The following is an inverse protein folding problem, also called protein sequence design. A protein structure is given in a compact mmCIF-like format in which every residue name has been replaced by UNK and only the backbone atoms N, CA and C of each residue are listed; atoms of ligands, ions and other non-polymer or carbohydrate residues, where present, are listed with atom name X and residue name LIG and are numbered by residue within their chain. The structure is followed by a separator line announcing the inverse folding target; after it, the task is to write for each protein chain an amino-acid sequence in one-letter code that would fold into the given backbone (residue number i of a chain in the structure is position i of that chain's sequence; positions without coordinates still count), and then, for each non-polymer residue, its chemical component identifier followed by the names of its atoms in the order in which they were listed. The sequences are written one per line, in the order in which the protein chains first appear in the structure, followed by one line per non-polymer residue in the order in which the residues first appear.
data_IF_154613104242
#
_entry.id   IF_154613104242
#
_cell.length_a   1.000
_cell.length_b   1.000
_cell.length_c   1.000
_cell.angle_alpha   90.00
_cell.angle_beta   90.00
_cell.angle_gamma   90.00
#
_symmetry.space_group_name_H-M   'P 1'
#
loop_
_entity.id
_entity.type
_entity.pdbx_description
1 polymer ?
#
# COMPACT_ATOMS: atom_id res chain seq x y z
N UNK A 1 0.99 -10.83 -9.56
CA UNK A 1 1.35 -9.86 -8.29
C UNK A 1 1.35 -11.47 -6.90
N UNK A 2 1.97 -10.91 -6.07
CA UNK A 2 2.31 -12.26 -4.71
C UNK A 2 2.31 -12.01 -3.61
N UNK A 3 1.63 -12.70 -2.80
CA UNK A 3 1.10 -12.56 -1.54
C UNK A 3 2.09 -12.23 -0.27
N UNK A 4 2.19 -10.60 0.00
CA UNK A 4 3.07 -10.88 0.53
C UNK A 4 2.62 -10.46 2.59
N UNK A 5 3.10 -10.20 3.44
CA UNK A 5 2.75 -10.39 4.49
C UNK A 5 2.14 -9.54 4.98
N UNK A 6 2.01 -8.52 4.46
CA UNK A 6 0.59 -7.14 4.18
C UNK A 6 -0.31 -6.95 3.03
N UNK A 7 -0.52 -8.17 2.19
CA UNK A 7 -1.35 -8.21 1.01
C UNK A 7 -0.80 -8.49 -0.02
N UNK A 8 -1.98 -8.32 -0.95
CA UNK A 8 -1.15 -8.00 -2.76
C UNK A 8 -0.11 -7.08 -2.96
N UNK A 9 0.94 -8.13 -2.74
CA UNK A 9 1.86 -6.98 -4.07
C UNK A 9 1.88 -7.42 -5.46
N UNK A 10 1.70 -6.51 -6.35
CA UNK A 10 1.82 -5.80 -7.68
C UNK A 10 3.01 -5.76 -8.30
N UNK A 11 3.27 -6.15 -9.14
CA UNK A 11 4.36 -5.53 -10.14
C UNK A 11 3.49 -5.26 -11.70
N UNK A 12 3.39 -3.66 -12.50
CA UNK A 12 3.09 -3.33 -13.49
C UNK A 12 4.03 -3.57 -14.42
N UNK A 13 4.61 -3.98 -15.05
CA UNK A 13 5.91 -3.96 -15.77
C UNK A 13 5.52 -3.53 -17.71
N UNK A 14 6.00 -2.13 -18.07
CA UNK A 14 5.54 -2.35 -19.47
C UNK A 14 6.94 -2.43 -20.02
N UNK A 15 7.14 -2.73 -21.74
CA UNK A 15 8.98 -2.67 -22.08
C UNK A 15 8.30 -2.73 -23.28
N UNK A 16 9.19 -1.53 -24.15
CA UNK A 16 9.25 -1.55 -25.59
C UNK A 16 10.24 -2.09 -25.92
N UNK A 17 10.76 -3.22 -25.68
CA UNK A 17 11.70 -3.90 -25.91
C UNK A 17 13.36 -3.91 -26.18
N UNK A 18 13.11 -2.79 -24.94
CA UNK A 18 14.98 -1.90 -24.41
C UNK A 18 15.49 -3.34 -23.51
N UNK A 19 16.54 -3.14 -23.30
CA UNK A 19 17.09 -3.95 -21.61
C UNK A 19 16.72 -2.88 -20.11
N UNK A 20 15.90 -1.90 -20.19
CA UNK A 20 15.16 -1.00 -19.37
C UNK A 20 13.69 -1.48 -19.87
N UNK A 21 13.19 -1.23 -18.29
CA UNK A 21 11.36 -1.20 -18.17
C UNK A 21 11.07 -0.02 -18.84
N UNK A 22 10.38 0.49 -19.59
CA UNK A 22 9.90 1.06 -20.25
C UNK A 22 9.46 2.19 -18.77
N UNK A 23 7.91 1.24 -18.25
CA UNK A 23 7.38 1.60 -16.99
C UNK A 23 7.46 0.39 -16.40
N UNK A 24 7.64 0.78 -14.69
CA UNK A 24 7.23 0.13 -13.73
C UNK A 24 6.12 0.40 -12.73
N UNK A 25 5.38 0.03 -12.40
CA UNK A 25 4.32 0.62 -11.18
C UNK A 25 4.13 -0.46 -10.14
N UNK A 26 4.71 -0.22 -9.04
CA UNK A 26 4.32 -1.17 -7.81
C UNK A 26 3.12 -1.14 -7.30
N UNK A 27 2.57 -2.02 -6.97
CA UNK A 27 0.80 -1.70 -6.38
C UNK A 27 1.11 -2.36 -4.56
N UNK A 28 2.03 -1.64 -3.83
CA UNK A 28 1.59 -1.40 -2.34
C UNK A 28 0.60 -1.95 -1.53
N UNK A 29 0.49 -3.12 -0.85
CA UNK A 29 -0.57 -3.35 -0.09
C UNK A 29 -0.79 -2.16 0.79
N UNK A 30 0.12 -1.92 1.36
CA UNK A 30 0.04 -0.43 2.84
C UNK A 30 -0.54 0.80 1.67
N UNK A 31 -0.10 1.28 0.56
CA UNK A 31 -1.10 2.47 -0.30
C UNK A 31 -2.34 1.96 -0.51
N UNK A 32 -2.76 0.95 -0.69
CA UNK A 32 -4.47 0.63 -0.38
C UNK A 32 -5.28 0.17 0.52
N UNK A 33 -4.07 0.08 1.64
CA UNK A 33 -5.15 0.31 3.31
C UNK A 33 -5.29 1.31 3.49
N UNK A 34 -4.50 2.43 3.18
CA UNK A 34 -4.54 4.03 3.75
C UNK A 34 -5.68 4.58 3.14
N UNK A 35 -6.33 4.03 1.71
CA UNK A 35 -7.58 4.37 1.38
C UNK A 35 -8.45 3.95 2.31
N UNK A 36 -8.49 2.35 2.77
CA UNK A 36 -9.73 2.64 3.87
C UNK A 36 -9.76 2.65 4.89
N UNK A 37 -8.37 3.59 5.06
CA UNK A 37 -8.28 4.29 6.60
C UNK A 37 -9.50 4.84 6.86
N UNK A 38 -9.31 6.10 6.32
CA UNK A 38 -10.69 7.24 6.56
C UNK A 38 -12.00 6.54 6.92
N UNK A 39 -12.65 5.65 6.28
CA UNK A 39 -14.04 4.66 6.49
C UNK A 39 -13.85 4.24 7.95
N UNK A 40 -12.79 3.60 8.17
CA UNK A 40 -12.36 2.85 9.80
C UNK A 40 -11.68 3.51 10.90
N UNK A 41 -11.25 4.92 10.61
CA UNK A 41 -11.25 6.21 11.54
C UNK A 41 -12.21 6.96 12.04
N UNK A 42 -13.38 7.01 11.11
CA UNK A 42 -14.90 7.50 11.58
C UNK A 42 -15.54 7.06 12.55
N UNK A 43 -15.56 7.97 13.72
CA UNK A 43 -16.54 7.62 15.17
C UNK A 43 -15.76 7.46 16.16
N UNK A 44 -14.18 7.14 16.14
CA UNK A 44 -13.41 6.57 16.90
C UNK A 44 -12.50 7.83 17.54
N UNK A 45 -12.29 8.35 18.98
CA UNK A 45 -11.46 8.77 19.33
C UNK A 45 -10.05 9.34 18.70
N UNK A 46 -9.62 10.29 18.29
CA UNK A 46 -7.97 10.56 18.08
C UNK A 46 -6.66 9.39 19.04
N UNK A 47 -7.38 8.87 20.11
CA UNK A 47 -6.19 8.39 20.67
C UNK A 47 -6.35 6.70 20.14
N UNK A 48 -7.73 6.12 19.40
CA UNK A 48 -8.01 5.64 18.98
C UNK A 48 -7.38 5.06 17.15
N UNK A 49 -7.03 5.99 16.76
CA UNK A 49 -5.98 5.77 15.37
C UNK A 49 -4.62 5.52 15.21
N UNK A 50 -4.15 5.68 16.48
CA UNK A 50 -2.67 4.99 16.63
C UNK A 50 -3.02 3.41 16.93
N UNK A 51 -4.27 2.93 17.33
CA UNK A 51 -4.13 1.33 17.46
C UNK A 51 -5.01 1.31 15.86
N UNK A 52 -5.41 1.76 15.50
CA UNK A 52 -6.01 1.14 14.01
C UNK A 52 -4.85 1.23 13.34
N UNK A 53 -4.04 1.68 13.11
CA UNK A 53 -2.65 2.22 12.24
C UNK A 53 -1.87 1.27 12.78
N UNK A 54 -1.26 1.16 13.70
CA UNK A 54 -0.95 -0.34 13.87
C UNK A 54 -1.23 -1.75 13.30
N UNK A 55 -2.57 -1.68 13.34
CA UNK A 55 -3.57 -3.12 13.25
C UNK A 55 -3.05 -3.66 11.50
N UNK A 56 -2.85 -2.26 11.04
CA UNK A 56 -2.88 -2.28 9.55
C UNK A 56 -1.20 -2.34 8.97
N UNK A 57 -0.49 -2.44 10.04
CA UNK A 57 1.29 -2.66 9.67
C UNK A 57 1.67 -1.62 8.79
N UNK A 58 1.27 -0.62 8.93
CA UNK A 58 1.28 0.19 7.65
C UNK A 58 2.80 1.21 7.44
N UNK A 59 3.37 0.82 6.56
CA UNK A 59 4.88 1.22 6.54
C UNK A 59 5.13 2.29 5.07
N UNK A 60 5.08 3.12 5.25
CA UNK A 60 4.98 4.74 5.00
C UNK A 60 6.28 4.64 3.50
N UNK A 61 7.14 4.10 3.91
CA UNK A 61 8.17 3.69 2.82
C UNK A 61 7.63 2.92 1.37
N UNK A 62 6.87 2.01 1.73
CA UNK A 62 6.06 1.77 0.59
C UNK A 62 4.72 2.13 0.19
N UNK A 63 3.83 3.46 1.09
CA UNK A 63 2.92 3.92 0.73
C UNK A 63 3.64 5.59 -0.32
N UNK A 64 4.67 5.32 -0.53
CA UNK A 64 5.03 6.95 -1.42
C UNK A 64 5.50 6.83 -2.49
N UNK A 65 5.33 5.14 -3.38
CA UNK A 65 6.29 4.66 -4.79
C UNK A 65 4.88 4.90 -5.64
#
# INVERSE_FOLDING_TARGET
GTEAAKGELGFYIVSTGEGKPYRLKIRAPSFIHMGAFDHMARGYMIADVVTIFGTYDIVMGECDR
#
